data_IF_193547409189
#
_entry.id   IF_193547409189
#
_cell.length_a   1.000
_cell.length_b   1.000
_cell.length_c   1.000
_cell.angle_alpha   90.00
_cell.angle_beta   90.00
_cell.angle_gamma   90.00
#
_symmetry.space_group_name_H-M   'P 1'
#
loop_
_entity.id
_entity.type
_entity.pdbx_description
1 polymer ?
#
# COMPACT_ATOMS: atom_id res chain seq x y z
N UNK A 1 4.34 15.90 5.61
CA UNK A 1 4.34 14.27 6.31
C UNK A 1 3.87 12.94 5.50
N UNK A 2 3.98 11.95 5.79
CA UNK A 2 3.63 10.73 4.96
C UNK A 2 2.32 10.07 5.28
N UNK A 3 1.16 9.61 4.36
CA UNK A 3 -0.15 8.89 4.59
C UNK A 3 0.21 8.21 3.72
N UNK A 4 -0.21 7.04 4.29
CA UNK A 4 -0.61 5.93 3.22
C UNK A 4 -1.79 5.91 2.29
N UNK A 5 -2.22 5.93 1.17
CA UNK A 5 -3.24 5.92 0.70
C UNK A 5 -4.06 4.20 0.97
N UNK A 6 -3.54 3.35 1.22
CA UNK A 6 -4.46 2.33 1.62
C UNK A 6 -5.06 2.90 3.31
N UNK A 7 -4.29 3.08 3.86
CA UNK A 7 -4.57 3.72 5.32
C UNK A 7 -6.05 4.76 5.64
N UNK A 8 -5.61 5.68 4.66
CA UNK A 8 -6.71 6.55 4.85
C UNK A 8 -7.94 5.71 4.12
N UNK A 9 -8.26 4.62 3.28
CA UNK A 9 -9.60 3.80 2.60
C UNK A 9 -9.83 2.96 4.23
N UNK A 10 -9.17 2.72 4.99
CA UNK A 10 -9.32 2.51 5.99
C UNK A 10 -10.47 3.05 7.55
N UNK A 11 -10.48 4.41 7.20
CA UNK A 11 -11.47 4.82 7.96
C UNK A 11 -12.16 5.98 7.03
N UNK A 12 -12.03 5.82 5.49
CA UNK A 12 -12.90 6.75 4.53
C UNK A 12 -13.46 6.11 3.08
N UNK A 13 -14.77 5.53 2.98
CA UNK A 13 -14.98 5.03 1.97
C UNK A 13 -14.68 6.28 0.92
N UNK A 14 -14.24 5.89 -0.53
CA UNK A 14 -13.46 6.90 -1.53
C UNK A 14 -13.38 5.60 -2.54
N UNK A 15 -13.08 6.14 -3.77
CA UNK A 15 -12.62 5.23 -4.98
C UNK A 15 -12.19 6.27 -5.93
N UNK A 16 -11.81 7.52 -5.45
CA UNK A 16 -10.72 8.80 -6.43
C UNK A 16 -9.66 7.70 -6.44
N UNK A 17 -8.98 7.91 -7.70
CA UNK A 17 -7.27 7.56 -7.64
C UNK A 17 -6.30 8.37 -6.85
N UNK A 18 -4.82 7.67 -6.58
CA UNK A 18 -4.18 8.92 -6.06
C UNK A 18 -3.86 10.18 -6.25
N UNK A 19 -3.68 10.45 -7.65
CA UNK A 19 -3.43 11.71 -8.12
C UNK A 19 -4.68 12.80 -7.97
N UNK A 20 -6.10 12.51 -8.23
CA UNK A 20 -7.38 12.56 -7.69
C UNK A 20 -7.13 12.99 -6.43
N UNK A 21 -7.02 12.01 -5.44
CA UNK A 21 -7.01 12.33 -3.92
C UNK A 21 -6.15 13.77 -3.47
N UNK A 22 -4.94 13.85 -4.04
CA UNK A 22 -3.82 14.83 -3.78
C UNK A 22 -4.75 16.29 -4.16
N UNK A 23 -5.14 16.39 -5.63
CA UNK A 23 -6.02 17.33 -5.72
C UNK A 23 -6.94 18.06 -4.48
N UNK A 24 -7.71 16.89 -4.53
CA UNK A 24 -8.68 17.25 -3.28
C UNK A 24 -8.54 18.00 -2.13
N UNK A 25 -6.93 17.26 -1.26
CA UNK A 25 -6.00 17.23 -0.70
C UNK A 25 -5.74 18.73 -0.42
N UNK A 26 -5.26 18.84 -1.18
CA UNK A 26 -4.72 20.25 -1.95
C UNK A 26 -5.73 21.09 -1.50
N UNK A 27 -7.02 21.05 -2.57
CA UNK A 27 -8.42 21.98 -2.38
C UNK A 27 -8.59 22.39 -0.72
N UNK A 28 -8.28 21.76 0.10
CA UNK A 28 -8.51 21.29 1.59
C UNK A 28 -7.95 21.76 2.42
N UNK A 29 -6.43 22.23 1.82
CA UNK A 29 -5.66 22.92 2.45
C UNK A 29 -4.60 22.31 3.03
N UNK A 30 -4.55 20.81 2.64
CA UNK A 30 -3.69 19.81 3.09
C UNK A 30 -2.45 19.71 1.71
N UNK A 31 -1.59 20.27 1.55
CA UNK A 31 -0.72 20.36 0.59
C UNK A 31 -0.15 19.32 0.30
N UNK A 32 0.26 18.58 -0.97
CA UNK A 32 0.77 17.36 -1.42
C UNK A 32 1.86 17.95 -2.20
N UNK A 33 2.90 17.57 -1.54
CA UNK A 33 4.43 17.56 -2.42
C UNK A 33 4.91 16.79 -2.86
N UNK A 34 4.77 15.43 -3.04
CA UNK A 34 5.22 13.97 -3.61
C UNK A 34 3.77 13.01 -3.47
N UNK A 35 3.77 12.30 -4.29
CA UNK A 35 3.46 10.56 -3.82
C UNK A 35 4.95 9.93 -4.32
N UNK A 36 5.37 8.53 -4.05
CA UNK A 36 5.96 7.44 -4.25
C UNK A 36 5.28 5.95 -3.83
N UNK A 37 5.34 5.37 -4.77
CA UNK A 37 5.04 3.76 -4.02
C UNK A 37 5.96 3.43 -3.21
N UNK A 38 5.70 2.43 -2.44
CA UNK A 38 5.91 2.55 -1.20
C UNK A 38 5.92 0.96 -1.07
N UNK A 39 7.17 0.48 -0.82
CA UNK A 39 7.00 -1.39 -0.79
C UNK A 39 8.20 -1.37 0.38
N UNK A 40 7.59 -2.48 1.42
CA UNK A 40 8.57 -2.87 2.50
C UNK A 40 10.39 -3.49 2.49
N UNK A 41 9.75 -4.01 1.28
CA UNK A 41 11.29 -4.94 0.27
C UNK A 41 11.20 -4.54 -1.26
N UNK A 42 12.02 -4.03 -1.52
CA UNK A 42 12.57 -3.78 -2.88
C UNK A 42 11.94 -4.88 -4.01
N UNK A 43 11.27 -4.31 -4.91
CA UNK A 43 10.75 -5.26 -5.91
C UNK A 43 9.34 -6.22 -4.96
N UNK A 44 8.29 -5.53 -4.03
CA UNK A 44 7.29 -5.74 -3.76
C UNK A 44 6.77 -7.59 -3.74
N UNK A 45 7.93 -7.93 -3.05
CA UNK A 45 7.82 -9.32 -3.10
C UNK A 45 7.79 -9.95 -4.19
N UNK A 46 7.67 -9.83 -5.44
CA UNK A 46 7.99 -10.32 -6.36
C UNK A 46 8.07 -11.59 -6.51
N UNK A 47 7.14 -12.30 -7.55
CA UNK A 47 7.31 -14.19 -6.90
C UNK A 47 7.61 -15.00 -5.63
N UNK A 48 7.03 -14.21 -4.56
CA UNK A 48 6.85 -14.73 -3.29
C UNK A 48 5.08 -14.66 -3.40
N UNK A 49 5.33 -16.43 -2.71
CA UNK A 49 3.49 -16.89 -2.63
C UNK A 49 3.54 -17.42 -1.36
N UNK A 50 2.11 -17.33 -1.54
CA UNK A 50 1.68 -18.16 0.26
C UNK A 50 1.44 -19.74 0.35
N UNK A 51 2.76 -20.33 0.81
CA UNK A 51 2.14 -21.81 0.68
C UNK A 51 1.72 -22.77 2.11
N UNK A 52 0.66 -23.26 1.98
CA UNK A 52 0.34 -24.23 3.15
C UNK A 52 1.43 -25.73 3.17
N UNK A 53 1.77 -25.70 4.28
CA UNK A 53 2.72 -26.77 4.57
C UNK A 53 1.29 -28.34 4.95
N UNK A 54 1.20 -29.18 3.96
CA UNK A 54 0.31 -30.46 3.92
C UNK A 54 1.30 -31.45 4.17
N UNK A 55 2.83 -31.63 4.60
CA UNK A 55 3.25 -32.93 4.86
C UNK A 55 4.74 -32.40 5.19
N UNK A 56 5.00 -32.96 6.42
CA UNK A 56 6.21 -32.67 7.32
C UNK A 56 7.00 -34.46 7.24
N UNK A 57 7.93 -34.70 7.19
CA UNK A 57 8.87 -36.12 7.34
C UNK A 57 10.02 -35.37 7.71
N UNK A 58 10.51 -36.38 8.89
CA UNK A 58 12.05 -36.08 9.31
C UNK A 58 12.57 -36.47 8.35
N UNK A 59 13.79 -35.30 7.84
CA UNK A 59 15.35 -35.63 7.06
C UNK A 59 15.72 -36.50 7.97
N UNK A 60 16.85 -37.64 7.18
CA UNK A 60 17.28 -38.78 7.72
C UNK A 60 18.60 -37.91 8.70
#
# INVERSE_FOLDING_TARGET
MKISYNWLRDYLAFDSDPAQLAEILTDLGLEVESMETWESVKGGLQNFVIGEVLTCIKHP
#
